data_IF_033887746263
#
_entry.id   IF_033887746263
#
_cell.length_a   1.000
_cell.length_b   1.000
_cell.length_c   1.000
_cell.angle_alpha   90.00
_cell.angle_beta   90.00
_cell.angle_gamma   90.00
#
_symmetry.space_group_name_H-M   'P 1'
#
loop_
_entity.id
_entity.type
_entity.pdbx_description
1 polymer ?
#
# COMPACT_ATOMS: atom_id res chain seq x y z
N UNK A 1 10.62 -10.10 7.80
CA UNK A 1 11.33 -8.27 7.35
C UNK A 1 9.92 -7.58 6.58
N UNK A 2 9.67 -6.74 6.28
CA UNK A 2 8.86 -5.67 5.08
C UNK A 2 10.05 -4.96 5.01
N UNK A 3 10.81 -5.32 3.26
CA UNK A 3 11.70 -3.94 3.21
C UNK A 3 10.93 -3.24 2.06
N UNK A 4 11.44 -2.21 2.43
CA UNK A 4 10.90 -1.28 1.62
C UNK A 4 11.95 -0.29 1.39
N UNK A 5 11.68 -0.26 0.10
CA UNK A 5 13.12 0.55 -0.95
C UNK A 5 11.99 2.23 -1.45
N UNK A 6 12.56 3.58 -1.26
CA UNK A 6 11.99 4.36 -1.08
C UNK A 6 13.25 5.20 -2.52
N UNK A 7 11.93 5.50 -3.63
CA UNK A 7 12.80 5.97 -5.09
C UNK A 7 12.04 7.29 -5.54
N UNK A 8 13.02 8.11 -5.61
CA UNK A 8 12.76 9.47 -6.34
C UNK A 8 12.58 9.29 -7.97
N UNK A 9 12.25 9.65 -8.57
CA UNK A 9 11.76 10.23 -10.32
C UNK A 9 11.39 11.23 -10.36
N UNK A 10 11.58 11.46 -12.01
CA UNK A 10 11.39 12.57 -12.40
C UNK A 10 10.27 12.56 -13.62
N UNK A 11 9.19 13.06 -13.79
CA UNK A 11 8.19 13.04 -14.76
C UNK A 11 8.34 14.72 -15.24
N UNK A 12 7.32 14.24 -16.22
CA UNK A 12 7.22 15.43 -17.62
C UNK A 12 6.63 16.55 -16.51
N UNK A 13 5.71 16.57 -15.36
CA UNK A 13 4.90 17.28 -14.60
C UNK A 13 5.67 17.90 -13.01
N UNK A 14 7.15 17.45 -13.03
CA UNK A 14 8.12 17.47 -11.73
C UNK A 14 8.75 16.35 -11.45
N UNK A 15 9.19 16.01 -9.63
CA UNK A 15 9.98 15.07 -8.90
C UNK A 15 8.86 14.99 -7.83
N UNK A 16 8.81 13.44 -8.37
CA UNK A 16 7.89 12.46 -7.52
C UNK A 16 8.68 11.39 -6.61
N UNK A 17 7.84 10.80 -5.65
CA UNK A 17 8.38 9.65 -5.15
C UNK A 17 7.76 8.47 -5.50
N UNK A 18 8.31 6.90 -5.59
CA UNK A 18 7.47 6.08 -5.77
C UNK A 18 8.28 4.85 -4.19
N UNK A 19 7.43 4.42 -3.61
CA UNK A 19 7.88 3.43 -2.85
C UNK A 19 7.35 1.60 -3.27
N UNK A 20 8.49 0.29 -3.32
CA UNK A 20 8.18 -0.50 -3.54
C UNK A 20 8.18 -1.61 -2.19
N UNK A 21 7.63 -1.85 -1.82
CA UNK A 21 7.34 -2.99 -0.46
C UNK A 21 7.24 -4.39 -1.03
N UNK A 22 7.96 -5.21 -0.18
CA UNK A 22 7.90 -6.63 0.00
C UNK A 22 6.91 -7.35 1.37
N UNK A 23 6.17 -7.19 0.92
CA UNK A 23 4.56 -8.03 2.39
C UNK A 23 4.67 -8.97 2.44
N UNK A 24 5.36 -10.13 2.03
CA UNK A 24 5.67 -11.09 2.43
C UNK A 24 5.79 -12.27 1.35
N UNK A 25 5.71 -13.92 1.64
CA UNK A 25 5.62 -14.64 0.46
C UNK A 25 3.90 -15.51 0.87
N UNK A 26 3.14 -15.82 -0.06
CA UNK A 26 1.62 -16.31 -0.12
C UNK A 26 2.35 -17.54 -0.01
N UNK A 27 1.54 -18.36 1.47
CA UNK A 27 1.96 -19.49 1.34
C UNK A 27 0.89 -20.89 0.38
N UNK A 28 0.25 -20.52 -0.05
CA UNK A 28 -0.97 -21.06 -1.27
C UNK A 28 -0.58 -20.85 -3.06
N UNK A 29 0.42 -20.08 -3.10
CA UNK A 29 0.87 -19.95 -4.37
C UNK A 29 2.73 -20.07 -4.66
N UNK A 30 2.91 -19.72 -3.25
CA UNK A 30 4.40 -19.53 -3.27
C UNK A 30 4.88 -18.09 -4.10
N UNK A 31 4.45 -17.61 -4.31
CA UNK A 31 4.57 -16.23 -5.32
C UNK A 31 4.81 -15.14 -3.83
N UNK A 32 6.22 -14.17 -4.58
CA UNK A 32 6.25 -12.83 -3.21
C UNK A 32 5.35 -12.05 -3.70
N UNK A 33 4.87 -11.29 -2.64
CA UNK A 33 3.72 -10.29 -2.38
C UNK A 33 4.40 -9.11 -2.29
N UNK A 34 4.88 -8.39 -3.58
CA UNK A 34 4.97 -7.19 -3.23
C UNK A 34 4.14 -5.67 -4.25
N UNK A 35 3.80 -4.72 -3.39
CA UNK A 35 3.19 -3.56 -3.41
C UNK A 35 4.35 -2.47 -3.72
N UNK A 36 3.76 -1.51 -5.09
CA UNK A 36 4.35 -0.61 -5.53
C UNK A 36 3.47 0.43 -5.40
N UNK A 37 3.52 1.62 -4.87
CA UNK A 37 3.02 3.13 -4.88
C UNK A 37 3.90 4.07 -5.34
N UNK A 38 3.28 4.84 -6.43
CA UNK A 38 3.97 6.20 -6.51
C UNK A 38 2.99 7.29 -7.04
N UNK A 39 3.91 8.31 -6.94
CA UNK A 39 3.02 9.69 -7.61
C UNK A 39 2.82 10.79 -5.82
N UNK A 40 3.84 10.50 -5.29
CA UNK A 40 3.76 10.70 -4.10
C UNK A 40 4.44 12.59 -4.42
N UNK A 41 4.14 13.17 -4.05
CA UNK A 41 4.97 14.54 -4.36
C UNK A 41 6.18 15.02 -3.01
N UNK A 42 6.36 14.25 -2.14
CA UNK A 42 7.47 14.17 -1.16
C UNK A 42 7.45 13.03 -0.47
N UNK A 43 8.55 12.93 0.21
CA UNK A 43 8.78 11.62 0.81
C UNK A 43 8.10 11.23 2.33
N UNK A 44 7.75 11.96 2.84
CA UNK A 44 7.13 12.06 3.79
C UNK A 44 5.45 11.54 3.79
N UNK A 45 4.90 11.84 2.56
CA UNK A 45 3.53 11.45 2.07
C UNK A 45 3.82 10.21 1.77
N UNK A 46 4.86 9.52 0.73
CA UNK A 46 5.32 8.06 0.79
C UNK A 46 5.66 7.40 2.01
N UNK A 47 6.37 8.00 2.94
CA UNK A 47 6.48 6.66 4.20
C UNK A 47 4.75 6.74 5.28
N UNK A 48 4.26 7.87 4.84
CA UNK A 48 3.17 7.76 5.52
C UNK A 48 1.99 6.69 4.54
N UNK A 49 1.54 6.76 3.42
CA UNK A 49 1.15 5.82 2.77
C UNK A 49 1.52 4.57 2.99
N UNK A 50 2.96 4.01 3.14
CA UNK A 50 3.81 3.33 3.06
C UNK A 50 3.19 2.54 5.03
N UNK A 51 2.85 3.08 5.83
CA UNK A 51 2.76 3.45 7.41
C UNK A 51 0.94 2.13 7.39
N UNK A 52 0.18 3.07 6.49
CA UNK A 52 -0.66 2.97 6.30
C UNK A 52 -1.03 1.59 5.67
N UNK A 53 -0.45 1.12 4.53
CA UNK A 53 -0.48 0.16 4.12
C UNK A 53 0.18 -1.24 5.06
N UNK A 54 1.04 -0.69 5.64
CA UNK A 54 1.59 -2.33 7.00
C UNK A 54 0.24 -1.86 7.86
N UNK A 55 0.28 -1.05 8.38
CA UNK A 55 -1.42 -0.94 9.25
C UNK A 55 -2.23 -2.06 9.15
N UNK A 56 -2.84 -1.80 7.55
CA UNK A 56 -3.96 -2.88 6.59
C UNK A 56 -3.54 -4.11 6.84
N UNK A 57 -2.01 -4.30 6.27
CA UNK A 57 -1.74 -5.67 6.14
C UNK A 57 -1.33 -6.38 7.43
N UNK A 58 -1.13 -5.34 8.28
CA UNK A 58 -0.97 -6.02 10.01
C UNK A 58 -2.58 -6.67 10.71
N UNK A 59 -3.36 -5.30 10.99
CA UNK A 59 -4.74 -5.96 10.55
C UNK A 59 -5.37 -6.87 10.00
N UNK A 60 -4.72 -7.96 9.16
CA UNK A 60 -5.17 -8.93 8.26
C UNK A 60 -6.42 -8.86 6.87
N UNK A 61 -6.38 -7.09 6.45
CA UNK A 61 -6.94 -6.62 5.41
C UNK A 61 -6.75 -7.24 4.36
N UNK A 62 -5.30 -7.32 4.17
CA UNK A 62 -4.55 -8.21 2.85
C UNK A 62 -4.32 -9.22 3.05
N UNK A 63 -4.52 -10.17 3.68
CA UNK A 63 -4.09 -11.68 4.01
C UNK A 63 -5.10 -12.00 2.66
N UNK A 64 -4.97 -12.27 1.79
CA UNK A 64 -5.33 -13.23 0.90
C UNK A 64 -5.03 -14.57 1.43
N UNK A 65 -5.96 -14.98 2.18
CA UNK A 65 -6.49 -16.56 2.55
C UNK A 65 -7.16 -17.14 1.94
N UNK A 66 -8.14 -16.31 1.26
CA UNK A 66 -9.09 -16.86 0.38
C UNK A 66 -9.70 -15.71 -0.89
N UNK A 67 -10.09 -16.48 -1.21
CA UNK A 67 -9.88 -15.95 -3.13
C UNK A 67 -11.21 -15.11 -3.06
N UNK A 68 -11.32 -13.65 -2.15
CA UNK A 68 -12.18 -12.77 -2.83
C UNK A 68 -11.76 -11.31 -3.04
N UNK A 69 -11.97 -11.24 -4.11
CA UNK A 69 -11.84 -9.81 -5.11
C UNK A 69 -12.05 -8.57 -3.64
N UNK A 70 -11.37 -8.27 -2.88
CA UNK A 70 -11.87 -6.65 -2.20
C UNK A 70 -11.67 -6.05 -3.43
N UNK A 71 -13.39 -6.07 -3.65
CA UNK A 71 -13.72 -5.26 -4.73
C UNK A 71 -13.76 -3.67 -4.09
N UNK A 72 -13.31 -2.43 -4.95
CA UNK A 72 -13.47 -1.44 -4.50
C UNK A 72 -14.22 -0.73 -3.31
N UNK A 73 -15.49 -1.41 -2.76
CA UNK A 73 -16.12 -1.07 -2.27
C UNK A 73 -15.71 -1.49 -0.70
N UNK A 74 -14.85 -2.31 0.00
CA UNK A 74 -14.35 -2.50 1.28
C UNK A 74 -13.20 -1.18 1.14
N UNK A 75 -11.92 -0.51 0.16
CA UNK A 75 -11.61 0.58 0.00
C UNK A 75 -12.44 2.05 0.26
N UNK A 76 -13.94 2.19 -0.09
CA UNK A 76 -14.81 2.95 -0.30
C UNK A 76 -15.78 2.79 1.71
N UNK A 77 -15.70 2.36 1.84
CA UNK A 77 -16.57 1.63 3.49
C UNK A 77 -15.29 2.63 4.39
N UNK A 78 -14.25 2.19 4.27
CA UNK A 78 -13.40 2.72 4.67
C UNK A 78 -12.10 3.92 4.80
N UNK A 79 -12.97 4.48 3.67
CA UNK A 79 -12.97 6.06 3.47
C UNK A 79 -13.92 6.95 4.11
N UNK A 80 -15.09 5.91 4.14
CA UNK A 80 -16.10 6.78 4.71
C UNK A 80 -15.84 7.00 5.71
N UNK A 81 -15.12 6.01 6.77
CA UNK A 81 -15.69 5.82 8.39
C UNK A 81 -14.23 7.13 8.79
N UNK A 82 -13.83 6.85 7.77
CA UNK A 82 -12.58 8.50 8.31
C UNK A 82 -13.22 9.70 8.36
N UNK A 83 -14.45 10.20 7.36
CA UNK A 83 -14.86 11.35 6.97
C UNK A 83 -15.36 11.32 7.99
N UNK A 84 -16.23 10.87 8.90
CA UNK A 84 -17.43 11.15 10.11
C UNK A 84 -17.19 11.44 11.25
N UNK A 85 -15.06 11.81 10.98
CA UNK A 85 -14.92 12.56 12.34
C UNK A 85 -14.60 14.00 11.96
N UNK A 86 -14.80 14.53 11.36
CA UNK A 86 -14.97 16.14 11.22
C UNK A 86 -16.01 16.99 11.40
#
# INVERSE_FOLDING_TARGET
MLMATFEKYTTKHGERYKFKVYLGTDKVTGKRIETTRRGFKTKKEAQLALNSLKSRFDAGLLNKTDGISKTFDALFQMWLKNTERM
#
